data_IF_624676825534
#
_entry.id   IF_624676825534
#
_cell.length_a   1.000
_cell.length_b   1.000
_cell.length_c   1.000
_cell.angle_alpha   90.00
_cell.angle_beta   90.00
_cell.angle_gamma   90.00
#
_symmetry.space_group_name_H-M   'P 1'
#
loop_
_entity.id
_entity.type
_entity.pdbx_description
1 polymer ?
#
# COMPACT_ATOMS: atom_id res chain seq x y z
N UNK A 1 -4.55 -51.67 -59.78
CA UNK A 1 -5.43 -52.04 -60.90
C UNK A 1 -6.45 -52.04 -59.15
N UNK A 2 -6.84 -52.78 -58.35
CA UNK A 2 -8.34 -52.85 -57.62
C UNK A 2 -8.52 -51.64 -57.11
N UNK A 3 -7.20 -50.77 -56.86
CA UNK A 3 -7.51 -49.88 -55.18
C UNK A 3 -8.64 -48.53 -56.25
N UNK A 4 -8.43 -49.01 -57.91
CA UNK A 4 -9.26 -47.51 -58.61
C UNK A 4 -10.18 -47.27 -59.99
N UNK A 5 -10.14 -49.19 -59.88
CA UNK A 5 -11.13 -50.23 -60.70
C UNK A 5 -11.00 -51.68 -59.90
N UNK A 6 -12.75 -52.13 -60.04
CA UNK A 6 -12.83 -52.82 -60.12
C UNK A 6 -12.59 -54.06 -60.85
N UNK A 7 -12.42 -55.48 -60.54
CA UNK A 7 -12.28 -56.76 -61.34
C UNK A 7 -13.04 -56.78 -62.92
N UNK A 8 -14.02 -56.33 -62.65
CA UNK A 8 -15.32 -56.04 -63.55
C UNK A 8 -15.48 -54.87 -64.00
N UNK A 9 -15.21 -54.04 -63.37
CA UNK A 9 -14.39 -52.58 -64.74
C UNK A 9 -13.29 -52.74 -65.34
N UNK A 10 -12.36 -53.25 -64.57
CA UNK A 10 -11.30 -53.64 -65.65
C UNK A 10 -10.98 -54.40 -66.65
N UNK A 11 -11.96 -55.87 -66.63
CA UNK A 11 -12.46 -56.85 -67.76
C UNK A 11 -13.39 -55.92 -68.86
N UNK A 12 -14.30 -54.90 -68.76
CA UNK A 12 -14.80 -54.23 -69.73
C UNK A 12 -14.15 -53.18 -70.22
N UNK A 13 -12.79 -52.39 -69.98
CA UNK A 13 -12.11 -51.46 -70.41
C UNK A 13 -10.67 -52.31 -70.68
N UNK A 14 -10.82 -53.56 -70.64
CA UNK A 14 -9.36 -54.10 -71.01
C UNK A 14 -8.72 -53.41 -72.28
N UNK A 15 -9.49 -53.81 -72.93
CA UNK A 15 -8.80 -52.92 -74.65
C UNK A 15 -8.89 -51.52 -74.97
N UNK A 16 -9.15 -50.95 -73.95
CA UNK A 16 -8.71 -49.15 -74.01
C UNK A 16 -7.82 -48.74 -72.73
N UNK A 17 -6.95 -48.72 -72.99
CA UNK A 17 -5.48 -48.34 -72.40
C UNK A 17 -6.24 -46.57 -72.07
N UNK A 18 -6.68 -46.14 -72.86
CA UNK A 18 -7.25 -44.53 -72.85
C UNK A 18 -8.31 -44.16 -71.73
N UNK A 19 -8.92 -45.04 -71.26
CA UNK A 19 -10.51 -45.24 -70.71
C UNK A 19 -9.70 -45.38 -68.83
N UNK A 20 -8.79 -46.91 -69.01
CA UNK A 20 -8.11 -47.79 -67.76
C UNK A 20 -7.03 -46.01 -67.67
N UNK A 21 -6.04 -45.64 -67.99
CA UNK A 21 -5.17 -44.57 -67.65
C UNK A 21 -6.34 -43.33 -67.15
N UNK A 22 -7.28 -42.68 -67.97
CA UNK A 22 -8.45 -41.83 -67.13
C UNK A 22 -8.87 -42.00 -65.89
N UNK A 23 -8.84 -43.53 -65.58
CA UNK A 23 -9.98 -43.50 -64.43
C UNK A 23 -8.89 -43.65 -63.45
N UNK A 24 -7.33 -43.99 -63.50
CA UNK A 24 -6.42 -43.52 -62.84
C UNK A 24 -5.99 -42.76 -62.07
N UNK A 25 -5.55 -41.37 -63.23
CA UNK A 25 -5.63 -40.35 -63.43
C UNK A 25 -6.05 -39.77 -62.36
N UNK A 26 -7.60 -39.79 -62.43
CA UNK A 26 -8.99 -39.45 -61.54
C UNK A 26 -8.45 -39.66 -60.58
N UNK A 27 -8.38 -40.86 -60.11
CA UNK A 27 -7.87 -41.67 -58.66
C UNK A 27 -7.01 -40.67 -57.89
N UNK A 28 -5.90 -40.57 -58.65
CA UNK A 28 -4.71 -40.30 -58.51
C UNK A 28 -5.08 -38.15 -57.92
N UNK A 29 -5.74 -38.27 -58.83
CA UNK A 29 -5.70 -36.32 -58.52
C UNK A 29 -6.75 -36.59 -57.73
N UNK A 30 -7.70 -36.89 -57.27
CA UNK A 30 -9.20 -37.22 -56.24
C UNK A 30 -8.05 -37.53 -54.79
N UNK A 31 -6.82 -38.56 -54.64
CA UNK A 31 -6.73 -38.86 -53.67
C UNK A 31 -5.09 -37.25 -53.24
N UNK A 32 -4.46 -36.81 -54.28
CA UNK A 32 -3.78 -35.49 -54.41
C UNK A 32 -4.48 -34.09 -53.56
N UNK A 33 -5.90 -34.19 -54.00
CA UNK A 33 -6.60 -33.17 -53.84
C UNK A 33 -7.10 -33.46 -52.12
N UNK A 34 -6.97 -34.88 -52.06
CA UNK A 34 -7.78 -34.84 -50.53
C UNK A 34 -5.80 -34.80 -49.45
N UNK A 35 -4.75 -35.35 -50.26
CA UNK A 35 -3.28 -34.42 -49.85
C UNK A 35 -3.31 -33.41 -49.11
N UNK A 36 -3.63 -32.44 -50.58
CA UNK A 36 -3.79 -31.24 -50.21
C UNK A 36 -4.71 -30.30 -49.46
N UNK A 37 -5.89 -30.99 -48.81
CA UNK A 37 -6.76 -30.39 -48.06
C UNK A 37 -6.67 -30.78 -46.67
N UNK A 38 -5.78 -31.89 -46.35
CA UNK A 38 -5.35 -32.72 -45.39
C UNK A 38 -3.87 -31.90 -44.71
N UNK A 39 -3.11 -31.53 -45.65
CA UNK A 39 -1.74 -30.73 -45.35
C UNK A 39 -2.52 -29.14 -45.03
N UNK A 40 -3.59 -28.41 -46.22
CA UNK A 40 -3.84 -27.18 -45.37
C UNK A 40 -4.64 -27.30 -43.74
N UNK A 41 -5.53 -28.19 -43.55
CA UNK A 41 -6.11 -28.62 -42.65
C UNK A 41 -4.68 -28.36 -41.29
N UNK A 42 -3.37 -29.12 -41.49
CA UNK A 42 -2.49 -29.34 -40.80
C UNK A 42 -1.97 -28.18 -40.13
N UNK A 43 -1.38 -27.26 -41.48
CA UNK A 43 -1.61 -25.73 -41.60
C UNK A 43 -1.77 -25.03 -41.04
N UNK A 44 -3.13 -25.08 -40.95
CA UNK A 44 -4.01 -24.26 -40.20
C UNK A 44 -3.93 -23.92 -38.76
N UNK A 45 -3.98 -25.62 -38.33
CA UNK A 45 -3.92 -26.24 -36.40
C UNK A 45 -2.39 -26.00 -36.07
N UNK A 46 -1.30 -25.71 -36.88
CA UNK A 46 0.04 -25.54 -36.62
C UNK A 46 0.17 -23.37 -36.39
N UNK A 47 -0.58 -22.92 -37.30
CA UNK A 47 -0.49 -21.57 -37.26
C UNK A 47 -1.43 -21.46 -35.78
N UNK A 48 -2.64 -21.73 -35.56
CA UNK A 48 -3.78 -21.53 -34.76
C UNK A 48 -2.54 -21.91 -33.43
N UNK A 49 -1.85 -23.09 -33.38
CA UNK A 49 -1.40 -23.90 -32.25
C UNK A 49 -0.28 -22.54 -31.76
N UNK A 50 0.54 -22.50 -32.95
CA UNK A 50 2.03 -20.80 -33.04
C UNK A 50 1.26 -19.73 -31.97
N UNK A 51 -0.25 -19.18 -32.60
CA UNK A 51 -1.02 -18.20 -31.96
C UNK A 51 -0.82 -18.65 -30.86
N UNK A 52 -1.73 -19.02 -30.31
CA UNK A 52 -2.12 -19.59 -28.80
C UNK A 52 -0.72 -19.85 -27.87
N UNK A 53 0.35 -20.36 -28.80
CA UNK A 53 1.57 -20.39 -27.70
C UNK A 53 1.96 -19.11 -27.58
N UNK A 54 2.00 -18.18 -28.49
CA UNK A 54 2.84 -16.43 -28.48
C UNK A 54 1.70 -15.81 -27.80
N UNK A 55 0.35 -16.07 -27.63
CA UNK A 55 -0.70 -15.10 -26.68
C UNK A 55 -0.12 -15.98 -25.21
N UNK A 56 -0.12 -16.90 -24.44
CA UNK A 56 -0.22 -17.68 -23.88
C UNK A 56 1.51 -16.86 -23.13
N UNK A 57 2.64 -17.18 -23.87
CA UNK A 57 3.89 -16.63 -23.72
C UNK A 57 3.63 -15.02 -23.19
N UNK A 58 2.79 -13.92 -23.75
CA UNK A 58 2.52 -12.71 -23.95
C UNK A 58 1.88 -12.28 -22.53
N UNK A 59 0.62 -13.16 -22.32
CA UNK A 59 0.63 -12.85 -20.86
C UNK A 59 1.32 -13.26 -19.88
N UNK A 60 1.85 -14.46 -19.72
CA UNK A 60 2.59 -14.97 -19.02
C UNK A 60 3.89 -14.02 -18.63
N UNK A 61 4.54 -12.96 -19.44
CA UNK A 61 5.31 -12.12 -19.48
C UNK A 61 4.32 -10.89 -18.97
N UNK A 62 2.95 -10.15 -18.89
CA UNK A 62 2.90 -9.60 -18.56
C UNK A 62 2.25 -9.51 -17.20
N UNK A 63 2.21 -11.14 -17.01
CA UNK A 63 1.97 -11.24 -15.50
C UNK A 63 3.33 -11.53 -14.31
N UNK A 64 3.89 -11.84 -15.30
CA UNK A 64 5.33 -11.77 -14.08
C UNK A 64 5.57 -10.48 -13.87
N UNK A 65 5.84 -9.73 -14.99
CA UNK A 65 6.36 -8.15 -14.98
C UNK A 65 5.46 -7.62 -13.93
N UNK A 66 4.00 -7.79 -13.38
CA UNK A 66 3.05 -7.42 -12.69
C UNK A 66 3.72 -8.06 -11.16
N UNK A 67 3.73 -8.61 -11.14
CA UNK A 67 4.68 -9.91 -9.78
C UNK A 67 5.62 -9.09 -9.24
N UNK A 68 6.66 -8.88 -10.22
CA UNK A 68 8.16 -8.24 -9.91
C UNK A 68 7.37 -7.27 -9.48
N UNK A 69 6.38 -6.20 -9.94
CA UNK A 69 6.37 -4.82 -9.37
C UNK A 69 6.01 -4.54 -7.96
N UNK A 70 5.18 -5.69 -8.00
CA UNK A 70 4.37 -5.98 -6.40
C UNK A 70 4.94 -6.41 -5.44
N UNK A 71 5.93 -7.20 -6.01
CA UNK A 71 7.45 -7.84 -5.10
C UNK A 71 7.88 -6.70 -4.40
N UNK A 72 8.46 -5.49 -5.58
CA UNK A 72 8.88 -4.24 -5.03
C UNK A 72 8.16 -3.73 -3.81
N UNK A 73 7.08 -3.71 -4.31
CA UNK A 73 5.91 -2.60 -3.60
C UNK A 73 5.88 -3.21 -2.03
N UNK A 74 5.65 -4.37 -2.18
CA UNK A 74 5.73 -5.29 -0.50
C UNK A 74 7.40 -5.03 0.01
N UNK A 75 8.59 -4.55 -0.98
CA UNK A 75 9.57 -4.56 -0.26
C UNK A 75 9.93 -3.13 0.59
N UNK A 76 9.09 -2.11 -0.08
CA UNK A 76 9.23 -0.88 0.15
C UNK A 76 8.26 -0.69 1.37
N UNK A 77 6.96 -1.58 1.35
CA UNK A 77 6.35 -0.83 2.69
C UNK A 77 6.90 -1.69 3.21
N UNK A 78 7.86 -2.60 3.47
CA UNK A 78 8.37 -3.18 4.61
C UNK A 78 9.44 -2.68 5.13
N UNK A 79 9.64 -1.88 4.05
CA UNK A 79 11.08 -1.01 4.97
C UNK A 79 10.63 0.02 5.29
N UNK A 80 9.52 0.52 5.10
CA UNK A 80 8.83 1.84 5.49
C UNK A 80 8.44 1.32 6.81
N UNK A 81 7.85 0.12 6.76
CA UNK A 81 7.39 -0.13 8.53
C UNK A 81 8.35 -0.54 9.32
N UNK A 82 9.91 -1.28 9.04
CA UNK A 82 10.74 -1.27 9.96
C UNK A 82 11.34 -0.17 10.17
N UNK A 83 11.34 1.06 9.48
CA UNK A 83 11.62 2.42 9.74
C UNK A 83 10.56 3.09 11.30
N UNK A 84 9.28 2.80 10.59
CA UNK A 84 8.40 3.18 12.10
C UNK A 84 8.71 2.47 13.02
N UNK A 85 8.72 1.23 13.10
CA UNK A 85 9.05 0.67 14.21
C UNK A 85 10.06 1.22 14.99
N UNK A 86 11.36 1.24 14.35
CA UNK A 86 12.62 2.16 14.82
C UNK A 86 12.34 3.45 15.54
N UNK A 87 11.29 4.12 14.45
CA UNK A 87 10.91 5.75 15.04
C UNK A 87 10.28 5.74 16.66
N UNK A 88 9.39 4.47 16.34
CA UNK A 88 8.65 4.61 17.79
C UNK A 88 9.33 3.83 19.21
N UNK A 89 10.89 2.66 18.52
CA UNK A 89 11.26 2.43 19.82
C UNK A 89 12.25 3.47 20.18
N UNK A 90 12.78 4.90 19.38
CA UNK A 90 13.10 5.62 19.69
C UNK A 90 13.11 6.57 20.49
N UNK A 91 11.34 6.62 20.07
CA UNK A 91 10.31 7.94 20.91
C UNK A 91 10.16 7.82 22.50
N UNK A 92 9.48 6.02 22.59
CA UNK A 92 9.83 5.46 23.74
C UNK A 92 10.69 5.53 24.67
N UNK A 93 12.04 5.38 24.04
CA UNK A 93 13.22 5.27 25.22
C UNK A 93 13.22 6.64 25.43
N UNK A 94 13.11 7.87 24.35
CA UNK A 94 13.19 8.98 25.10
C UNK A 94 12.05 9.40 26.30
N UNK A 95 11.05 9.21 25.95
CA UNK A 95 10.38 9.00 26.90
C UNK A 95 10.17 8.54 28.42
N UNK A 96 10.94 7.11 28.09
CA UNK A 96 11.38 6.80 29.47
C UNK A 96 12.59 7.96 30.09
N UNK A 97 13.26 8.31 29.00
CA UNK A 97 14.31 9.13 29.96
C UNK A 97 13.83 10.54 30.44
N UNK A 98 12.85 11.03 29.68
CA UNK A 98 12.02 12.27 30.35
C UNK A 98 11.40 11.64 31.91
N UNK A 99 11.02 10.39 31.91
CA UNK A 99 10.24 10.31 32.93
C UNK A 99 11.13 10.21 33.92
N UNK A 100 12.16 9.71 33.70
CA UNK A 100 13.43 9.55 34.76
C UNK A 100 13.88 11.02 35.44
N UNK A 101 13.90 12.08 34.41
CA UNK A 101 14.64 13.63 34.82
C UNK A 101 12.80 13.84 35.08
N UNK A 102 12.11 14.03 35.33
CA UNK A 102 10.91 14.66 35.54
C UNK A 102 10.85 14.27 37.28
N UNK A 103 11.22 12.62 37.42
CA UNK A 103 11.39 12.29 38.70
C UNK A 103 12.22 12.26 40.10
N UNK A 104 13.50 13.37 38.86
CA UNK A 104 14.45 13.58 39.90
C UNK A 104 14.07 14.97 40.07
N UNK A 105 13.60 15.87 39.47
CA UNK A 105 12.70 17.23 39.78
C UNK A 105 12.38 17.17 40.36
N UNK A 106 11.20 16.35 40.59
CA UNK A 106 10.21 16.47 41.72
C UNK A 106 10.60 15.97 43.29
N UNK A 107 12.03 15.16 43.12
CA UNK A 107 12.37 14.80 44.72
C UNK A 107 13.31 15.84 44.52
N UNK A 108 13.97 16.68 44.13
CA UNK A 108 14.56 18.31 43.63
C UNK A 108 13.55 18.99 44.71
N UNK A 109 12.44 19.34 44.06
CA UNK A 109 11.69 20.14 44.59
C UNK A 109 10.96 19.83 46.17
N UNK A 110 10.70 18.44 46.12
CA UNK A 110 10.67 18.29 47.59
C UNK A 110 11.71 18.70 48.37
N UNK A 111 12.93 18.34 48.19
CA UNK A 111 13.95 18.59 49.27
C UNK A 111 13.85 20.36 49.24
N UNK A 112 13.93 21.23 48.27
CA UNK A 112 13.64 22.27 48.57
C UNK A 112 12.52 23.05 49.15
N UNK A 113 11.78 22.41 49.22
CA UNK A 113 10.00 22.60 49.98
C UNK A 113 10.02 22.54 51.65
N UNK A 114 11.03 21.40 52.06
CA UNK A 114 11.52 20.91 53.74
C UNK A 114 12.81 22.10 53.48
N UNK A 115 13.34 22.50 52.98
CA UNK A 115 14.77 23.65 53.36
C UNK A 115 13.91 24.61 53.74
N UNK A 116 12.69 24.80 52.63
CA UNK A 116 12.29 26.22 53.32
C UNK A 116 11.24 26.19 54.13
N UNK A 117 10.75 25.12 54.38
CA UNK A 117 9.83 25.10 56.01
C UNK A 117 10.70 24.91 56.83
N UNK A 118 11.80 24.48 57.03
CA UNK A 118 12.67 24.55 58.10
C UNK A 118 13.41 26.02 58.95
N UNK A 119 13.73 26.45 57.03
CA UNK A 119 13.88 28.03 57.36
C UNK A 119 12.94 29.26 57.34
N UNK A 120 11.76 28.94 57.45
CA UNK A 120 10.53 29.47 57.94
C UNK A 120 10.11 29.12 59.36
N UNK A 121 10.41 28.01 59.77
CA UNK A 121 10.64 27.89 61.21
C UNK A 121 11.40 28.59 61.96
N UNK A 122 12.86 28.47 61.72
CA UNK A 122 13.91 29.40 62.11
C UNK A 122 14.02 30.71 62.03
N UNK A 123 13.25 31.31 60.82
CA UNK A 123 12.61 33.01 61.08
C UNK A 123 11.63 33.31 61.92
N UNK A 124 10.86 32.35 62.26
CA UNK A 124 9.70 32.71 63.13
C UNK A 124 10.54 32.34 64.74
N UNK A 125 10.92 31.86 64.37
CA UNK A 125 11.72 31.74 66.34
C UNK A 125 13.01 32.87 66.66
N UNK A 126 13.42 33.15 65.35
CA UNK A 126 14.06 34.79 65.67
C UNK A 126 13.73 35.64 65.71
N UNK A 127 12.16 35.70 65.19
CA UNK A 127 10.79 37.39 64.88
C UNK A 127 11.06 37.20 66.65
N UNK A 128 10.08 36.30 67.72
CA UNK A 128 9.97 36.06 68.68
C UNK A 128 10.94 36.18 69.51
N UNK A 129 12.45 35.98 69.29
CA UNK A 129 13.20 36.36 70.18
C UNK A 129 13.45 37.91 69.73
N UNK A 130 13.49 38.67 68.89
CA UNK A 130 13.30 39.65 68.60
C UNK A 130 12.59 40.86 69.37
N UNK A 131 11.53 40.12 68.97
CA UNK A 131 10.35 40.65 69.88
C UNK A 131 10.55 41.04 71.77
N UNK A 132 10.56 39.80 72.41
CA UNK A 132 11.28 39.35 73.62
C UNK A 132 12.66 40.11 74.05
N UNK A 133 13.35 40.30 73.26
CA UNK A 133 14.86 41.46 73.04
C UNK A 133 14.06 42.89 73.33
N UNK A 134 13.14 43.17 72.66
CA UNK A 134 12.77 44.24 72.49
C UNK A 134 11.74 45.12 73.29
N UNK A 135 11.30 44.05 74.12
CA UNK A 135 10.90 44.38 75.64
C UNK A 135 11.54 44.17 76.99
N UNK A 136 12.43 43.34 77.04
CA UNK A 136 13.41 43.77 77.50
C UNK A 136 14.39 44.97 77.65
N UNK A 137 14.50 45.54 76.66
CA UNK A 137 15.06 46.51 76.39
C UNK A 137 14.38 47.91 76.55
N UNK A 138 12.93 48.13 76.31
CA UNK A 138 11.86 48.85 76.33
C UNK A 138 12.01 48.96 78.24
N UNK A 139 11.77 48.01 78.81
CA UNK A 139 11.78 47.71 80.44
C UNK A 139 12.78 48.12 81.15
N UNK A 140 14.48 47.68 80.45
CA UNK A 140 15.42 48.52 81.10
C UNK A 140 15.48 50.12 80.68
N UNK A 141 14.98 50.74 79.45
CA UNK A 141 14.74 52.28 79.07
C UNK A 141 13.50 53.05 80.32
N UNK A 142 12.63 51.87 80.56
CA UNK A 142 11.77 52.59 81.61
C UNK A 142 12.57 52.80 82.87
N UNK A 143 13.33 51.67 83.00
CA UNK A 143 14.03 51.87 84.49
C UNK A 143 15.06 53.03 84.47
N UNK A 144 15.64 53.10 83.34
CA UNK A 144 16.86 54.28 83.00
C UNK A 144 16.30 55.71 83.27
N UNK A 145 15.25 55.37 82.26
CA UNK A 145 14.04 56.88 82.76
C UNK A 145 14.02 57.57 84.61
N UNK A 146 13.16 56.30 84.99
CA UNK A 146 13.25 56.29 86.96
C UNK A 146 13.83 56.95 86.96
N UNK A 147 15.59 55.89 87.16
CA UNK A 147 16.55 56.68 87.63
C UNK A 147 17.04 58.13 87.40
N UNK A 148 17.01 58.58 86.05
CA UNK A 148 17.18 59.67 85.61
C UNK A 148 16.34 60.77 86.07
N UNK A 149 14.83 60.48 86.07
CA UNK A 149 13.69 61.40 86.92
C UNK A 149 14.23 61.35 88.34
N UNK A 150 14.87 60.75 88.87
CA UNK A 150 15.35 60.60 90.42
C UNK A 150 16.70 61.78 90.41
N UNK A 151 17.81 61.54 89.57
CA UNK A 151 18.80 62.06 89.99
C UNK A 151 18.40 63.81 89.36
N UNK A 152 17.27 64.20 88.05
CA UNK A 152 16.57 65.47 88.08
C UNK A 152 16.35 65.84 89.27
N UNK A 153 15.52 65.12 89.60
CA UNK A 153 14.82 65.39 91.20
C UNK A 153 15.43 65.87 92.18
N UNK A 154 16.65 65.02 92.35
CA UNK A 154 18.02 65.45 93.12
C UNK A 154 18.61 66.41 92.76
N UNK A 155 19.03 66.75 91.62
CA UNK A 155 19.52 68.09 91.46
C UNK A 155 18.49 69.39 91.55
N UNK A 156 17.36 69.34 91.26
CA UNK A 156 16.24 69.97 91.50
C UNK A 156 16.42 70.67 92.91
N UNK A 157 16.30 69.68 93.45
CA UNK A 157 16.73 69.80 95.11
C UNK A 157 17.85 70.65 95.68
N UNK A 158 18.75 70.03 95.12
CA UNK A 158 20.39 70.58 95.40
C UNK A 158 20.37 72.19 94.56
N UNK A 159 19.57 72.43 93.47
CA UNK A 159 19.43 73.51 92.97
C UNK A 159 18.45 74.85 94.06
N UNK A 160 17.75 73.72 94.36
CA UNK A 160 16.57 74.13 95.84
C UNK A 160 17.52 74.62 96.74
N UNK A 161 18.60 73.67 97.36
CA UNK A 161 19.29 74.03 98.83
C UNK A 161 20.39 75.08 98.81
N UNK A 162 20.95 75.16 97.21
CA UNK A 162 21.89 75.72 96.64
C UNK A 162 20.85 76.95 96.58
N UNK A 163 19.40 77.62 96.12
CA UNK A 163 18.75 78.49 96.52
C UNK A 163 18.62 79.42 97.64
N UNK A 164 18.61 78.45 98.63
CA UNK A 164 18.31 78.47 100.35
C UNK A 164 19.52 78.52 100.81
N UNK A 165 20.98 78.69 100.84
CA UNK A 165 22.15 79.47 101.20
C UNK A 165 23.01 80.34 100.92
N UNK A 166 22.35 81.66 100.00
CA UNK A 166 23.39 82.69 99.88
C UNK A 166 22.20 84.14 100.59
N UNK A 167 22.16 84.45 101.99
CA UNK A 167 21.64 85.10 102.62
C UNK A 167 22.45 85.49 104.14
N UNK A 168 23.77 86.37 103.73
CA UNK A 168 24.52 87.06 105.22
C UNK A 168 26.17 86.73 105.15
N UNK A 169 26.66 88.11 105.24
CA UNK A 169 26.41 89.04 105.80
C UNK A 169 28.01 90.13 105.63
N UNK A 170 27.88 91.59 105.82
CA UNK A 170 29.00 92.60 105.52
C UNK A 170 29.71 92.73 106.37
N UNK A 171 31.31 93.36 106.01
CA UNK A 171 31.51 94.48 106.44
C UNK A 171 32.49 94.16 108.01
N UNK A 172 34.19 94.44 107.87
CA UNK A 172 34.69 95.79 107.87
C UNK A 172 36.10 95.70 107.91
N UNK A 173 36.63 97.11 107.59
CA UNK A 173 38.39 97.64 107.12
C UNK A 173 38.66 98.24 108.18
N UNK A 174 40.03 97.32 107.89
CA UNK A 174 41.29 97.97 108.24
C UNK A 174 42.86 97.09 108.73
N UNK A 175 43.47 96.46 107.81
CA UNK A 175 45.23 96.83 107.86
C UNK A 175 45.75 96.68 106.51
N UNK A 176 46.04 97.89 105.54
CA UNK A 176 45.67 97.53 104.14
C UNK A 176 47.10 97.44 103.43
N UNK A 177 48.66 97.72 104.31
CA UNK A 177 49.74 97.90 103.01
C UNK A 177 50.93 96.80 103.09
N UNK A 178 50.73 96.13 104.79
CA UNK A 178 51.74 95.28 104.36
C UNK A 178 51.42 93.64 104.24
N UNK A 179 50.26 93.61 104.99
CA UNK A 179 49.69 92.15 104.59
C UNK A 179 49.29 91.99 102.59
N UNK A 180 48.87 93.16 102.65
CA UNK A 180 48.53 93.87 100.68
C UNK A 180 49.39 92.93 99.69
N UNK A 181 51.31 93.22 100.34
CA UNK A 181 51.89 92.56 99.50
C UNK A 181 52.64 91.29 99.57
N UNK A 182 52.09 90.65 100.79
CA UNK A 182 52.13 89.08 101.01
C UNK A 182 51.07 88.36 100.62
N UNK A 183 49.74 89.24 100.81
CA UNK A 183 48.75 87.95 99.84
C UNK A 183 48.73 88.49 98.40
N UNK A 184 49.12 88.99 98.15
CA UNK A 184 49.51 89.56 96.67
C UNK A 184 50.36 88.71 96.01
N UNK A 185 51.51 88.35 96.85
CA UNK A 185 52.52 87.28 96.21
C UNK A 185 52.03 85.94 96.66
N UNK A 186 51.09 85.32 97.40
CA UNK A 186 50.90 84.49 97.57
C UNK A 186 49.45 84.04 96.96
N UNK A 187 48.39 84.86 96.63
CA UNK A 187 47.64 84.97 95.68
C UNK A 187 48.08 84.72 94.02
N UNK A 188 49.26 85.35 93.64
CA UNK A 188 49.90 85.35 92.13
C UNK A 188 50.40 83.90 92.59
N UNK A 189 51.21 83.27 93.62
CA UNK A 189 51.27 81.90 93.65
C UNK A 189 50.64 81.11 93.02
N UNK A 190 49.36 80.76 94.02
CA UNK A 190 48.22 80.25 94.28
C UNK A 190 47.13 80.26 92.20
N UNK A 191 47.16 81.75 92.43
CA UNK A 191 46.67 81.70 90.95
C UNK A 191 47.46 80.89 90.12
N UNK A 192 48.95 81.15 90.01
CA UNK A 192 49.67 80.26 89.02
C UNK A 192 50.04 79.07 88.92
N UNK A 193 50.12 78.40 90.12
CA UNK A 193 49.42 77.07 90.07
C UNK A 193 47.88 76.63 90.16
N UNK A 194 47.19 77.30 90.19
CA UNK A 194 45.63 77.20 89.51
C UNK A 194 45.83 77.39 87.52
N UNK A 195 46.44 77.89 87.08
CA UNK A 195 46.64 77.97 86.06
C UNK A 195 47.22 76.99 85.43
N UNK A 196 48.58 76.57 86.57
CA UNK A 196 49.28 74.89 85.62
C UNK A 196 48.52 74.21 85.58
N UNK A 197 47.61 73.61 87.04
CA UNK A 197 47.32 72.66 86.71
C UNK A 197 45.61 72.86 85.73
N UNK A 198 44.94 73.95 85.44
CA UNK A 198 44.42 73.38 84.52
C UNK A 198 44.97 73.40 82.80
N UNK A 199 46.15 74.30 82.65
CA UNK A 199 46.87 74.22 81.42
C UNK A 199 47.22 72.21 81.58
N UNK A 200 47.44 71.77 82.53
CA UNK A 200 47.98 70.55 82.26
C UNK A 200 46.55 69.89 82.16
N UNK A 201 45.54 70.10 82.73
CA UNK A 201 44.24 69.15 82.87
C UNK A 201 43.88 69.25 81.41
N UNK A 202 43.71 70.72 80.75
CA UNK A 202 43.42 70.73 79.31
C UNK A 202 44.55 70.13 78.34
N UNK A 203 45.85 69.76 78.68
CA UNK A 203 47.01 69.25 77.53
C UNK A 203 46.49 67.55 78.34
N UNK A 204 45.74 67.39 79.19
CA UNK A 204 45.24 65.58 79.60
C UNK A 204 44.12 65.44 78.55
N UNK A 205 43.13 66.47 78.48
CA UNK A 205 42.05 66.35 77.71
C UNK A 205 42.31 66.76 76.41
N UNK A 206 43.38 67.53 75.53
CA UNK A 206 43.76 67.22 74.59
C UNK A 206 44.39 65.74 74.17
N UNK A 207 45.30 65.39 74.31
CA UNK A 207 45.89 64.21 74.51
C UNK A 207 44.76 63.05 74.26
N UNK A 208 44.33 63.38 75.29
CA UNK A 208 42.63 62.16 75.40
C UNK A 208 41.56 62.07 74.13
N UNK A 209 41.46 63.64 73.54
CA UNK A 209 40.54 63.76 72.67
C UNK A 209 41.23 63.37 71.17
N UNK A 210 42.99 63.84 70.92
CA UNK A 210 43.66 63.30 69.58
C UNK A 210 43.58 61.69 69.49
N UNK A 211 43.57 60.92 71.22
CA UNK A 211 43.21 59.11 71.32
C UNK A 211 42.14 58.65 70.76
N UNK A 212 41.05 59.75 71.39
CA UNK A 212 39.51 59.20 70.47
C UNK A 212 39.50 59.38 69.22
N UNK A 213 40.14 60.43 68.41
CA UNK A 213 39.67 61.16 66.87
C UNK A 213 40.88 59.98 66.08
N UNK A 214 42.31 59.27 66.71
CA UNK A 214 42.40 58.41 65.79
C UNK A 214 41.73 57.36 65.76
N UNK A 215 41.40 57.11 66.84
CA UNK A 215 40.32 55.36 66.53
C UNK A 215 39.47 55.45 65.77
N UNK A 216 38.33 56.76 66.09
CA UNK A 216 37.18 57.12 65.18
C UNK A 216 37.88 56.79 63.81
N UNK A 217 38.78 57.81 63.34
CA UNK A 217 38.90 57.14 61.87
C UNK A 217 39.64 56.11 61.59
N UNK A 218 40.33 54.94 62.22
CA UNK A 218 40.71 53.67 62.16
C UNK A 218 39.12 52.76 61.95
N UNK A 219 37.94 53.36 63.08
CA UNK A 219 36.58 52.72 62.79
C UNK A 219 36.02 53.16 61.66
N UNK A 220 36.07 54.60 61.27
CA UNK A 220 35.74 54.86 59.85
C UNK A 220 36.16 53.71 58.48
N UNK A 221 37.70 54.17 58.82
CA UNK A 221 38.35 53.09 58.09
C UNK A 221 38.21 51.35 57.41
N UNK A 222 37.68 51.27 58.66
CA UNK A 222 37.12 49.56 58.41
C UNK A 222 35.42 49.71 58.13
N UNK A 223 34.63 50.50 58.36
CA UNK A 223 33.51 50.21 57.87
C UNK A 223 33.39 50.98 56.32
N UNK A 224 34.63 51.57 55.71
CA UNK A 224 34.77 52.07 54.90
C UNK A 224 34.91 51.19 53.72
N UNK A 225 35.96 50.19 54.43
CA UNK A 225 36.32 48.99 53.34
C UNK A 225 35.48 47.98 53.60
N UNK A 226 34.46 48.10 54.76
CA UNK A 226 33.53 46.81 54.68
C UNK A 226 32.13 47.34 53.85
N UNK A 227 31.90 48.44 53.93
CA UNK A 227 30.69 49.09 52.70
C UNK A 227 31.26 48.44 51.14
N UNK A 228 32.58 49.09 50.94
CA UNK A 228 32.84 49.01 49.66
C UNK A 228 33.18 47.22 49.32
N UNK A 229 33.46 46.46 50.21
CA UNK A 229 33.43 45.26 50.28
C UNK A 229 32.02 44.25 49.25
N UNK A 230 31.00 44.82 50.72
CA UNK A 230 29.62 44.20 50.66
C UNK A 230 29.12 45.23 49.00
N UNK A 231 29.50 45.59 48.66
CA UNK A 231 29.40 46.82 47.40
C UNK A 231 29.29 45.69 46.27
N UNK A 232 30.82 45.77 46.33
CA UNK A 232 31.45 44.56 45.66
C UNK A 232 30.80 43.15 45.18
N UNK A 233 30.40 42.60 46.50
CA UNK A 233 29.67 40.88 46.41
C UNK A 233 28.35 41.61 46.34
N UNK A 234 27.73 42.50 46.18
CA UNK A 234 26.59 42.59 45.55
C UNK A 234 26.28 42.81 44.58
N UNK A 235 26.92 43.63 44.24
CA UNK A 235 27.17 43.84 42.69
C UNK A 235 27.61 42.84 41.41
N UNK A 236 28.49 41.92 42.26
CA UNK A 236 29.01 40.79 41.58
C UNK A 236 27.74 39.58 41.34
N UNK A 237 26.85 39.73 42.66
CA UNK A 237 25.74 38.65 42.33
C UNK A 237 24.36 38.99 42.03
N UNK A 238 24.41 40.65 42.08
CA UNK A 238 23.21 40.95 40.50
C UNK A 238 23.87 40.77 39.38
N UNK A 239 25.07 40.81 38.47
CA UNK A 239 25.55 40.66 37.39
C UNK A 239 25.41 38.98 37.18
N UNK A 240 25.69 38.05 38.11
CA UNK A 240 25.38 36.92 37.82
C UNK A 240 24.09 36.35 38.02
N UNK A 241 23.33 37.12 38.74
CA UNK A 241 21.46 37.25 38.59
C UNK A 241 21.16 37.19 37.10
N UNK A 242 21.71 38.63 36.48
CA UNK A 242 21.56 38.89 35.31
C UNK A 242 21.99 38.05 34.08
N UNK A 243 22.90 37.70 34.35
CA UNK A 243 23.79 36.68 33.17
C UNK A 243 22.60 35.24 33.20
N UNK A 244 22.67 34.53 34.78
CA UNK A 244 21.51 33.58 34.56
C UNK A 244 19.93 33.77 33.90
N UNK A 245 19.44 34.99 34.13
CA UNK A 245 17.83 35.26 33.78
C UNK A 245 18.17 35.68 31.82
N UNK A 246 19.27 35.91 31.74
CA UNK A 246 19.62 36.35 30.15
C UNK A 246 19.44 34.72 29.83
N UNK A 247 20.31 33.70 30.14
CA UNK A 247 20.35 32.30 29.37
C UNK A 247 18.91 31.85 29.60
N UNK A 248 18.00 31.72 31.02
CA UNK A 248 17.00 31.47 30.84
C UNK A 248 16.42 31.91 29.90
N UNK A 249 16.19 33.44 29.35
CA UNK A 249 15.26 33.81 28.84
C UNK A 249 15.59 33.30 27.21
N UNK A 250 16.65 33.18 26.97
CA UNK A 250 17.35 32.24 25.85
C UNK A 250 16.98 30.32 25.56
N UNK A 251 17.01 30.30 26.29
CA UNK A 251 16.58 29.29 26.76
C UNK A 251 15.12 28.46 26.47
N UNK A 252 14.21 29.69 26.91
CA UNK A 252 12.99 29.50 26.96
C UNK A 252 12.50 30.10 25.29
N UNK A 253 13.30 30.81 24.81
CA UNK A 253 12.59 31.16 23.87
C UNK A 253 13.16 30.02 22.38
N UNK A 254 14.79 29.43 22.67
CA UNK A 254 14.74 28.35 21.70
C UNK A 254 13.37 27.53 21.73
N UNK A 255 13.45 26.77 23.08
CA UNK A 255 12.52 25.82 23.26
C UNK A 255 11.11 26.20 23.51
N UNK A 256 10.84 27.73 23.15
CA UNK A 256 9.40 27.99 22.53
C UNK A 256 9.48 27.82 20.95
N UNK A 257 10.12 27.71 20.26
CA UNK A 257 10.80 27.89 18.95
C UNK A 257 10.95 26.12 18.40
N UNK A 258 11.21 25.79 19.04
CA UNK A 258 10.91 24.25 18.66
C UNK A 258 9.64 23.54 18.59
N UNK A 259 8.85 24.03 20.03
CA UNK A 259 7.63 23.43 20.67
C UNK A 259 6.57 23.86 18.61
N UNK A 260 6.79 25.14 18.34
CA UNK A 260 6.20 25.80 17.22
C UNK A 260 6.38 25.08 16.22
N UNK A 261 7.80 24.74 15.81
CA UNK A 261 8.01 23.91 14.48
C UNK A 261 7.85 22.72 14.84
N UNK A 262 8.12 22.00 16.14
CA UNK A 262 6.61 20.19 16.10
C UNK A 262 5.60 20.62 15.95
N UNK A 263 4.52 21.59 16.51
CA UNK A 263 3.18 21.85 16.29
C UNK A 263 2.89 21.47 14.87
N UNK A 264 3.96 22.49 14.52
CA UNK A 264 3.65 23.09 12.84
C UNK A 264 3.58 21.77 11.96
N UNK A 265 5.06 20.75 12.25
CA UNK A 265 5.38 19.44 11.13
C UNK A 265 3.82 17.98 11.81
N UNK A 266 3.55 18.42 12.70
CA UNK A 266 2.52 17.39 13.59
C UNK A 266 1.26 17.59 12.69
N UNK A 267 0.89 19.16 12.30
CA UNK A 267 -0.25 20.19 11.70
C UNK A 267 0.14 19.77 10.01
N UNK A 268 0.81 19.33 9.48
CA UNK A 268 1.61 18.72 8.03
C UNK A 268 0.82 17.65 8.30
N UNK A 269 1.88 16.09 8.81
CA UNK A 269 1.53 15.01 9.24
C UNK A 269 0.25 14.41 9.39
N UNK A 270 -0.58 15.06 10.28
CA UNK A 270 -2.08 15.12 10.11
C UNK A 270 -2.87 15.51 9.36
N UNK A 271 -2.53 16.49 8.19
CA UNK A 271 -3.42 16.77 6.70
C UNK A 271 -2.87 15.56 5.80
N UNK A 272 -1.77 15.64 5.88
CA UNK A 272 -1.18 14.08 5.00
C UNK A 272 -1.89 12.87 5.22
N UNK A 273 -1.90 12.46 6.26
CA UNK A 273 -2.77 11.43 6.83
C UNK A 273 -4.03 11.12 6.94
N UNK A 274 -5.29 12.58 6.50
CA UNK A 274 -6.01 12.62 6.33
C UNK A 274 -6.37 12.62 4.96
N UNK A 275 -5.98 13.14 4.07
CA UNK A 275 -5.88 12.78 2.79
C UNK A 275 -5.40 11.41 2.41
N UNK A 276 -4.55 10.82 2.74
CA UNK A 276 -4.19 9.30 2.65
C UNK A 276 -5.49 8.72 2.79
N UNK A 277 -5.90 8.87 3.77
CA UNK A 277 -7.52 7.99 4.27
C UNK A 277 -8.56 8.60 3.42
N UNK A 278 -8.62 9.46 2.76
CA UNK A 278 -9.09 9.92 1.63
C UNK A 278 -9.23 8.98 0.50
N UNK A 279 -7.78 8.74 0.39
CA UNK A 279 -7.80 8.22 -0.92
C UNK A 279 -7.74 6.57 -0.69
N UNK A 280 -7.40 6.16 0.25
CA UNK A 280 -7.56 4.70 0.23
C UNK A 280 -9.30 4.45 0.41
N UNK A 281 -10.02 5.40 0.98
CA UNK A 281 -11.31 5.56 1.07
C UNK A 281 -11.78 5.50 -0.91
N UNK A 282 -11.31 6.31 -1.80
CA UNK A 282 -11.53 6.64 -2.83
C UNK A 282 -11.06 5.39 -3.52
N UNK A 283 -10.39 4.56 -3.79
CA UNK A 283 -9.43 3.39 -4.11
C UNK A 283 -10.33 2.23 -3.97
N UNK A 284 -10.99 1.70 -2.25
CA UNK A 284 -11.97 1.14 -2.16
C UNK A 284 -12.80 1.31 -2.86
N UNK A 285 -13.57 1.93 -3.47
CA UNK A 285 -14.95 2.41 -3.90
C UNK A 285 -14.74 2.13 -5.15
N UNK A 286 -13.40 2.44 -5.74
CA UNK A 286 -13.26 1.74 -6.90
C UNK A 286 -12.82 0.42 -7.33
N UNK A 287 -12.14 -0.51 -6.08
CA UNK A 287 -12.12 -1.76 -6.14
C UNK A 287 -13.14 -2.60 -5.91
N UNK A 288 -14.37 -2.20 -5.49
CA UNK A 288 -15.80 -2.64 -5.38
C UNK A 288 -16.50 -2.34 -6.32
N UNK A 289 -16.46 -1.24 -7.52
CA UNK A 289 -17.21 -0.91 -8.08
C UNK A 289 -16.06 -1.81 -9.56
N UNK A 290 -15.50 -2.31 -10.15
CA UNK A 290 -15.07 -3.30 -10.66
C UNK A 290 -14.89 -4.65 -10.16
N UNK A 291 -15.14 -4.88 -9.00
CA UNK A 291 -15.23 -6.23 -8.21
C UNK A 291 -17.02 -6.50 -9.45
N UNK A 292 -17.74 -5.78 -9.14
CA UNK A 292 -19.13 -6.03 -9.40
C UNK A 292 -19.18 -5.54 -11.16
N UNK A 293 -18.45 -4.86 -11.95
CA UNK A 293 -18.58 -4.68 -13.20
C UNK A 293 -17.67 -6.37 -13.88
N UNK A 294 -17.31 -6.63 -13.13
CA UNK A 294 -16.39 -8.17 -13.00
C UNK A 294 -16.90 -9.37 -12.64
N UNK A 295 -17.68 -9.59 -12.02
CA UNK A 295 -19.23 -10.17 -11.50
C UNK A 295 -20.49 -10.46 -12.77
N UNK A 296 -20.52 -9.39 -13.19
CA UNK A 296 -21.88 -8.66 -14.18
C UNK A 296 -21.11 -9.59 -15.06
N UNK A 297 -19.83 -9.18 -15.47
CA UNK A 297 -19.13 -9.74 -17.08
C UNK A 297 -18.90 -11.27 -16.88
N UNK A 298 -18.75 -11.73 -16.01
CA UNK A 298 -18.00 -13.35 -15.89
C UNK A 298 -20.08 -14.19 -15.68
N UNK A 299 -20.88 -13.19 -15.64
CA UNK A 299 -22.68 -13.88 -15.93
C UNK A 299 -23.13 -13.72 -17.16
N UNK A 300 -22.77 -12.53 -17.71
CA UNK A 300 -22.97 -12.41 -19.00
C UNK A 300 -22.47 -13.32 -19.83
N UNK A 301 -20.94 -13.58 -19.74
CA UNK A 301 -20.05 -14.84 -19.59
C UNK A 301 -20.51 -16.41 -19.93
N UNK A 302 -21.04 -16.36 -18.78
CA UNK A 302 -21.96 -17.71 -18.36
C UNK A 302 -22.98 -18.01 -19.28
N UNK A 303 -23.84 -16.75 -19.44
CA UNK A 303 -25.19 -17.15 -19.95
C UNK A 303 -24.79 -17.05 -21.72
N UNK A 304 -24.01 -16.46 -21.83
CA UNK A 304 -24.01 -16.83 -23.41
C UNK A 304 -23.35 -18.23 -23.84
N UNK A 305 -22.40 -18.63 -22.94
CA UNK A 305 -21.62 -20.25 -22.86
C UNK A 305 -23.22 -21.34 -23.07
N UNK A 306 -24.26 -21.07 -22.08
CA UNK A 306 -25.04 -21.36 -21.57
C UNK A 306 -25.88 -21.35 -23.36
N UNK A 307 -26.15 -20.17 -23.73
CA UNK A 307 -26.88 -20.05 -25.33
C UNK A 307 -25.91 -20.83 -26.30
N UNK A 308 -24.84 -20.58 -26.46
CA UNK A 308 -23.99 -21.32 -27.27
C UNK A 308 -23.78 -23.42 -26.99
N UNK A 309 -24.09 -23.67 -25.91
CA UNK A 309 -24.48 -24.91 -25.73
C UNK A 309 -25.85 -25.37 -26.27
N UNK A 310 -26.78 -24.49 -26.07
CA UNK A 310 -28.01 -24.95 -26.43
C UNK A 310 -28.17 -24.99 -28.17
N UNK A 311 -27.40 -23.89 -28.47
CA UNK A 311 -26.97 -23.47 -30.04
C UNK A 311 -26.57 -25.02 -30.70
N UNK A 312 -25.49 -25.22 -30.68
CA UNK A 312 -24.43 -26.47 -30.46
C UNK A 312 -25.74 -27.45 -30.50
N UNK A 313 -26.41 -27.77 -29.45
CA UNK A 313 -27.23 -28.98 -29.24
C UNK A 313 -28.54 -28.89 -30.18
N UNK A 314 -28.96 -27.80 -30.68
CA UNK A 314 -29.88 -27.69 -31.98
C UNK A 314 -29.07 -28.18 -33.17
N UNK A 315 -27.98 -27.39 -33.62
CA UNK A 315 -26.79 -28.14 -34.99
C UNK A 315 -26.72 -29.36 -34.69
N UNK A 316 -26.40 -30.09 -33.70
CA UNK A 316 -25.93 -31.52 -33.52
C UNK A 316 -26.77 -32.50 -34.04
N UNK A 317 -28.43 -31.76 -33.23
CA UNK A 317 -29.97 -32.43 -33.84
C UNK A 317 -29.97 -32.39 -35.64
N UNK A 318 -30.00 -31.21 -35.74
CA UNK A 318 -30.08 -31.04 -37.79
C UNK A 318 -29.32 -32.32 -38.19
N UNK A 319 -28.09 -31.95 -37.35
CA UNK A 319 -27.12 -33.04 -38.14
C UNK A 319 -27.17 -34.55 -38.53
N UNK A 320 -28.34 -35.11 -36.74
CA UNK A 320 -28.25 -36.47 -37.28
C UNK A 320 -29.49 -36.61 -38.40
N UNK A 321 -30.47 -35.58 -38.08
CA UNK A 321 -31.25 -35.46 -38.89
C UNK A 321 -30.60 -35.88 -40.45
N UNK A 322 -30.21 -35.00 -41.45
CA UNK A 322 -29.40 -34.98 -41.93
C UNK A 322 -28.99 -36.05 -42.26
N UNK A 323 -28.01 -36.87 -41.10
CA UNK A 323 -27.36 -38.30 -41.34
C UNK A 323 -28.45 -39.31 -41.76
N UNK A 324 -29.51 -39.25 -40.85
CA UNK A 324 -30.94 -40.13 -41.02
C UNK A 324 -31.46 -40.48 -42.73
N UNK A 325 -31.61 -38.73 -42.78
CA UNK A 325 -32.14 -38.22 -44.61
C UNK A 325 -30.99 -39.33 -45.59
N UNK A 326 -29.88 -38.92 -45.32
CA UNK A 326 -28.99 -39.50 -46.29
C UNK A 326 -28.81 -41.07 -46.34
N UNK A 327 -28.72 -42.01 -44.88
CA UNK A 327 -28.82 -43.28 -45.26
C UNK A 327 -30.27 -43.77 -45.56
N UNK A 328 -30.87 -42.93 -45.44
CA UNK A 328 -32.97 -43.31 -45.90
C UNK A 328 -32.60 -43.37 -47.93
N UNK A 329 -32.05 -41.88 -48.02
CA UNK A 329 -31.79 -42.34 -49.52
C UNK A 329 -30.65 -42.99 -49.95
N UNK A 330 -29.70 -43.57 -49.53
CA UNK A 330 -29.24 -44.29 -50.02
C UNK A 330 -29.41 -45.87 -49.99
N UNK A 331 -30.65 -46.28 -49.11
CA UNK A 331 -30.88 -47.36 -49.01
C UNK A 331 -32.15 -47.36 -50.15
N UNK A 332 -33.14 -46.32 -50.37
CA UNK A 332 -33.63 -46.37 -51.58
C UNK A 332 -32.91 -46.32 -53.04
N UNK A 333 -31.41 -45.91 -52.98
CA UNK A 333 -30.84 -46.03 -54.01
C UNK A 333 -30.41 -47.61 -54.28
N UNK A 334 -30.15 -48.10 -53.23
CA UNK A 334 -29.93 -49.75 -53.15
C UNK A 334 -31.32 -50.34 -53.92
N UNK A 335 -32.15 -49.96 -52.86
CA UNK A 335 -33.67 -50.62 -53.75
C UNK A 335 -33.70 -50.48 -55.01
N UNK A 336 -33.92 -49.20 -55.46
CA UNK A 336 -33.78 -49.17 -57.29
C UNK A 336 -32.80 -49.80 -58.00
N UNK A 337 -31.71 -49.82 -57.43
CA UNK A 337 -30.72 -50.47 -58.09
C UNK A 337 -30.38 -52.10 -58.28
N UNK A 338 -31.39 -52.71 -57.20
CA UNK A 338 -31.57 -54.09 -57.03
C UNK A 338 -32.70 -53.98 -57.74
N UNK A 339 -33.91 -53.15 -57.91
CA UNK A 339 -35.03 -53.28 -59.53
C UNK A 339 -34.69 -53.55 -60.90
N UNK A 340 -33.30 -52.26 -60.77
CA UNK A 340 -32.65 -52.05 -62.10
C UNK A 340 -31.68 -53.60 -62.09
N UNK A 341 -31.14 -54.02 -61.89
CA UNK A 341 -30.34 -55.24 -61.44
C UNK A 341 -31.50 -56.46 -61.90
N UNK A 342 -32.68 -56.79 -61.77
CA UNK A 342 -33.77 -57.56 -61.63
C UNK A 342 -34.46 -57.49 -63.40
N UNK A 343 -34.48 -55.88 -63.74
CA UNK A 343 -34.93 -55.68 -64.56
C UNK A 343 -34.09 -55.89 -65.50
N UNK A 344 -32.67 -55.81 -65.78
CA UNK A 344 -31.79 -56.19 -66.93
C UNK A 344 -31.44 -57.71 -66.53
N UNK A 345 -31.23 -58.83 -65.60
CA UNK A 345 -31.81 -60.10 -65.82
C UNK A 345 -32.51 -60.39 -66.64
N UNK A 346 -34.20 -59.81 -66.51
CA UNK A 346 -35.50 -60.31 -67.26
C UNK A 346 -35.15 -60.14 -68.54
N UNK A 347 -34.56 -58.82 -68.88
CA UNK A 347 -34.43 -58.13 -70.19
C UNK A 347 -33.69 -59.11 -71.15
N UNK A 348 -32.51 -59.90 -70.04
CA UNK A 348 -31.68 -60.84 -70.69
C UNK A 348 -32.07 -62.52 -70.97
N UNK A 349 -32.61 -62.81 -69.82
CA UNK A 349 -33.52 -63.84 -69.82
C UNK A 349 -34.54 -63.99 -71.22
N UNK A 350 -35.21 -62.64 -71.26
CA UNK A 350 -35.94 -62.46 -72.96
C UNK A 350 -35.39 -62.51 -73.92
N UNK A 351 -33.91 -61.96 -74.15
CA UNK A 351 -33.02 -61.77 -75.11
C UNK A 351 -32.73 -63.47 -75.91
N UNK A 352 -32.72 -64.25 -74.36
CA UNK A 352 -31.84 -65.34 -74.55
C UNK A 352 -33.13 -66.40 -75.12
N UNK A 353 -34.02 -66.33 -74.21
CA UNK A 353 -35.29 -67.05 -74.91
C UNK A 353 -35.83 -66.51 -76.83
N UNK A 354 -35.90 -65.32 -76.73
CA UNK A 354 -35.69 -65.53 -78.33
C UNK A 354 -34.42 -65.70 -79.11
N UNK A 355 -33.79 -65.38 -78.33
CA UNK A 355 -32.00 -66.20 -79.20
C UNK A 355 -32.44 -67.56 -79.24
N UNK A 356 -32.99 -68.51 -78.50
CA UNK A 356 -33.07 -69.99 -78.80
C UNK A 356 -34.49 -70.43 -79.60
N UNK A 357 -35.46 -69.22 -79.43
CA UNK A 357 -36.84 -69.09 -80.24
C UNK A 357 -36.12 -69.04 -82.05
N UNK A 358 -35.46 -68.44 -82.30
CA UNK A 358 -34.90 -67.96 -83.57
C UNK A 358 -34.04 -69.54 -84.07
N UNK A 359 -32.97 -69.83 -82.90
CA UNK A 359 -32.38 -70.86 -83.25
C UNK A 359 -32.94 -72.40 -83.57
N UNK A 360 -33.89 -72.38 -83.14
CA UNK A 360 -35.03 -73.21 -83.19
C UNK A 360 -35.99 -73.25 -84.93
N UNK A 361 -36.42 -72.14 -84.70
CA UNK A 361 -36.93 -71.84 -86.16
C UNK A 361 -36.21 -71.60 -87.12
N UNK A 362 -34.69 -71.40 -87.22
CA UNK A 362 -33.74 -71.09 -88.02
C UNK A 362 -33.38 -73.11 -88.54
N UNK A 363 -33.48 -73.51 -87.55
CA UNK A 363 -33.23 -75.27 -87.61
C UNK A 363 -34.45 -75.92 -88.20
N UNK A 364 -35.76 -75.38 -88.21
CA UNK A 364 -36.98 -75.89 -88.90
C UNK A 364 -37.05 -75.55 -90.11
N UNK A 365 -36.98 -73.95 -90.46
CA UNK A 365 -36.24 -73.99 -91.56
C UNK A 365 -35.14 -74.48 -92.53
N UNK A 366 -34.15 -74.89 -92.08
CA UNK A 366 -33.34 -75.44 -92.44
C UNK A 366 -33.84 -77.10 -92.93
N UNK A 367 -34.60 -77.95 -92.04
CA UNK A 367 -35.10 -78.92 -92.37
C UNK A 367 -36.22 -78.97 -93.64
N UNK A 368 -37.03 -77.82 -93.04
CA UNK A 368 -37.81 -77.73 -94.19
C UNK A 368 -37.33 -77.89 -95.25
N UNK A 369 -35.94 -76.63 -95.68
CA UNK A 369 -35.29 -76.49 -97.12
C UNK A 369 -35.24 -77.71 -97.50
N UNK A 370 -34.17 -78.74 -96.34
CA UNK A 370 -34.01 -80.26 -96.99
C UNK A 370 -35.17 -80.91 -97.25
N UNK A 371 -35.90 -80.97 -97.18
CA UNK A 371 -37.16 -81.00 -97.01
C UNK A 371 -38.17 -81.09 -98.64
N UNK A 372 -38.09 -79.35 -98.62
CA UNK A 372 -37.61 -78.95 -100.47
C UNK A 372 -37.19 -79.59 -101.24
N UNK A 373 -35.90 -79.87 -100.78
CA UNK A 373 -34.71 -80.09 -101.61
C UNK A 373 -35.01 -81.54 -101.95
N UNK A 374 -35.45 -82.11 -100.93
CA UNK A 374 -35.44 -83.57 -101.56
C UNK A 374 -36.94 -84.12 -102.08
N UNK A 375 -38.08 -83.09 -101.68
CA UNK A 375 -39.20 -83.19 -102.62
C UNK A 375 -39.10 -82.79 -103.92
N UNK A 376 -38.31 -81.68 -103.87
CA UNK A 376 -37.81 -81.39 -105.70
C UNK A 376 -36.55 -82.40 -105.99
N UNK A 377 -36.11 -83.10 -105.79
CA UNK A 377 -35.35 -84.15 -106.33
C UNK A 377 -36.24 -85.40 -106.53
N UNK A 378 -37.09 -85.45 -105.55
CA UNK A 378 -38.47 -86.83 -106.16
C UNK A 378 -39.09 -86.50 -106.91
N UNK A 379 -38.98 -84.72 -106.97
CA UNK A 379 -39.96 -84.21 -108.37
C UNK A 379 -39.51 -84.45 -109.66
N UNK A 380 -37.99 -83.73 -109.37
CA UNK A 380 -37.25 -84.22 -110.63
C UNK A 380 -36.76 -85.44 -111.06
N UNK A 381 -37.02 -86.63 -110.06
CA UNK A 381 -37.17 -88.39 -110.21
C UNK A 381 -38.72 -88.49 -110.97
N UNK A 382 -40.16 -88.12 -110.36
CA UNK A 382 -41.15 -88.23 -110.98
C UNK A 382 -41.56 -87.50 -112.29
N UNK A 383 -40.79 -86.63 -113.07
CA UNK A 383 -40.64 -85.69 -113.95
C UNK A 383 -39.65 -86.87 -114.90
N UNK A 384 -38.77 -87.27 -114.55
CA UNK A 384 -38.00 -88.44 -115.25
C UNK A 384 -38.40 -89.62 -115.53
N UNK A 385 -39.86 -90.37 -114.59
CA UNK A 385 -40.50 -91.20 -114.55
C UNK A 385 -41.96 -90.66 -115.82
N UNK A 386 -41.90 -89.85 -115.55
CA UNK A 386 -43.32 -88.98 -116.61
C UNK A 386 -42.39 -89.11 -118.18
N UNK A 387 -41.71 -88.46 -118.08
CA UNK A 387 -40.88 -88.70 -119.31
C UNK A 387 -40.04 -89.79 -119.47
N UNK A 388 -39.75 -90.62 -118.73
CA UNK A 388 -39.72 -92.27 -119.17
C UNK A 388 -41.08 -92.63 -120.26
N UNK A 389 -42.19 -92.34 -119.33
CA UNK A 389 -43.60 -92.98 -119.35
C UNK A 389 -44.46 -92.57 -120.89
N UNK A 390 -43.69 -91.17 -121.33
CA UNK A 390 -43.88 -90.57 -122.67
C UNK A 390 -43.40 -91.14 -123.52
N UNK A 391 -42.26 -91.87 -123.54
CA UNK A 391 -41.07 -92.50 -124.39
C UNK A 391 -41.43 -93.86 -124.70
N UNK A 392 -42.32 -94.41 -124.24
CA UNK A 392 -42.38 -95.83 -123.80
C UNK A 392 -44.31 -96.35 -124.06
N UNK A 393 -44.74 -95.93 -124.74
CA UNK A 393 -46.20 -95.79 -125.49
C UNK A 393 -46.81 -95.15 -126.85
N UNK A 394 -45.58 -95.33 -127.68
CA UNK A 394 -46.15 -95.37 -128.92
C UNK A 394 -45.96 -96.71 -129.53
N UNK A 395 -46.72 -97.63 -129.34
CA UNK A 395 -47.13 -98.70 -130.14
C UNK A 395 -48.48 -99.83 -129.45
N UNK A 396 -49.30 -99.27 -129.70
CA UNK A 396 -50.67 -100.66 -130.14
C UNK A 396 -52.03 -99.93 -129.28
N UNK A 397 -53.23 -99.75 -129.87
CA UNK A 397 -54.75 -99.83 -130.16
C UNK A 397 -55.46 -99.42 -129.50
N UNK A 398 -55.95 -97.86 -129.67
CA UNK A 398 -57.80 -97.54 -130.20
C UNK A 398 -58.66 -98.19 -129.61
N UNK A 399 -59.79 -97.06 -129.72
CA UNK A 399 -60.54 -95.94 -128.97
C UNK A 399 -61.70 -96.73 -128.50
N UNK A 400 -63.14 -95.57 -127.63
CA UNK A 400 -63.63 -95.69 -127.66
C UNK A 400 -64.30 -94.10 -126.31
N UNK A 401 -65.15 -93.21 -126.88
CA UNK A 401 -66.43 -92.97 -125.70
C UNK A 401 -66.47 -92.37 -124.41
N UNK A 402 -67.33 -91.60 -124.40
CA UNK A 402 -68.07 -90.30 -124.08
C UNK A 402 -68.73 -89.78 -123.05
N UNK A 403 -69.21 -88.85 -122.95
CA UNK A 403 -69.20 -88.14 -121.83
C UNK A 403 -68.91 -87.29 -121.04
N UNK A 404 -69.15 -85.77 -120.25
CA UNK A 404 -70.56 -84.54 -120.45
C UNK A 404 -69.46 -83.89 -119.08
N UNK A 405 -69.75 -82.38 -119.43
CA UNK A 405 -69.80 -81.20 -118.62
C UNK A 405 -69.09 -80.90 -117.27
N UNK A 406 -68.43 -80.65 -116.25
CA UNK A 406 -69.00 -78.88 -116.44
C UNK A 406 -67.97 -77.64 -116.38
#
# INVERSE_FOLDING_TARGET
>A
MPLFLSDEEFSRCSGDSTAVAAKADAFIRGLLHELDTVRAKADAADINAEQNCSLIEQKYLSLAAEFSKLESHVADLQSSLDQRLCEISEAQSQNHQLQLQSVEKDREIERLRTEVEEFHKSKRQLLELNEQKDLELSEKNATLKSYLDKIVSFSAFWCWFDCLGDVFCCNNVDLFCCVSMMLLKLHLTENAAHKEARLSEVEAELTRCRAACIRLEQEKEIVEKQNSWLNEELNAKVNSFFELRRKHTELDADMSSKLADMERQFSECSKSLLWNKDRVRELEMKLKSVQEELISAKDAAAANEEQLTAELSTVNKLNELYKVSAEEWSKKAADLEGVIKAMESHLKQVEDDYKEKLEKELSARKQVVKEASDLKEKLEKCEAEIEKRKKTNELNNLPLSSFTTE
#
